data_IF_157083265136
#
_entry.id   IF_157083265136
#
_cell.length_a   1.000
_cell.length_b   1.000
_cell.length_c   1.000
_cell.angle_alpha   90.00
_cell.angle_beta   90.00
_cell.angle_gamma   90.00
#
_symmetry.space_group_name_H-M   'P 1'
#
loop_
_entity.id
_entity.type
_entity.pdbx_description
1 polymer ?
#
# COMPACT_ATOMS: atom_id res chain seq x y z
N UNK A 1 -45.14 0.71 -27.92
CA UNK A 1 -43.89 -0.47 -28.41
C UNK A 1 -42.66 0.47 -28.99
N UNK A 2 -41.30 0.31 -28.51
CA UNK A 2 -41.45 -0.99 -27.62
C UNK A 2 -39.84 0.01 -26.80
N UNK A 3 -39.90 -0.30 -25.85
CA UNK A 3 -38.05 -0.04 -25.34
C UNK A 3 -37.34 -1.26 -25.40
N UNK A 4 -35.84 -1.00 -26.18
CA UNK A 4 -35.00 -1.72 -26.21
C UNK A 4 -34.19 -1.44 -25.18
N UNK A 5 -34.18 -2.23 -24.21
CA UNK A 5 -33.00 -2.90 -23.23
C UNK A 5 -32.04 -3.26 -23.40
N UNK A 6 -31.22 -2.44 -23.56
CA UNK A 6 -29.89 -2.82 -23.89
C UNK A 6 -28.93 -3.40 -22.45
N UNK A 7 -28.68 -4.77 -22.77
CA UNK A 7 -28.36 -5.38 -21.54
C UNK A 7 -27.08 -5.04 -21.85
N UNK A 8 -26.41 -4.21 -21.64
CA UNK A 8 -24.93 -3.56 -21.44
C UNK A 8 -24.51 -5.03 -19.53
N UNK A 9 -23.64 -5.92 -20.11
CA UNK A 9 -23.42 -6.87 -18.80
C UNK A 9 -23.04 -6.04 -17.23
N UNK A 10 -24.07 -5.69 -16.71
CA UNK A 10 -23.29 -5.47 -15.00
C UNK A 10 -22.14 -5.77 -14.48
N UNK A 11 -20.94 -5.22 -14.94
CA UNK A 11 -19.99 -5.92 -14.17
C UNK A 11 -20.22 -6.03 -12.95
N UNK A 12 -20.43 -7.29 -12.03
CA UNK A 12 -20.52 -6.89 -11.07
C UNK A 12 -19.20 -6.80 -10.07
N UNK A 13 -18.96 -6.05 -10.06
CA UNK A 13 -17.85 -5.99 -8.66
C UNK A 13 -18.12 -6.02 -7.65
N UNK A 14 -18.33 -7.30 -7.64
CA UNK A 14 -18.37 -8.07 -5.74
C UNK A 14 -16.99 -7.55 -5.08
N UNK A 15 -17.22 -6.70 -4.81
CA UNK A 15 -15.86 -5.87 -3.64
C UNK A 15 -15.73 -7.55 -2.19
N UNK A 16 -14.88 -8.25 -3.15
CA UNK A 16 -14.60 -9.61 -2.29
C UNK A 16 -13.60 -8.69 -2.02
N UNK A 17 -13.69 -8.58 -0.21
CA UNK A 17 -12.82 -8.17 0.65
C UNK A 17 -11.83 -9.26 0.28
N UNK A 18 -10.34 -8.70 -0.09
CA UNK A 18 -9.31 -9.74 -0.31
C UNK A 18 -9.03 -9.99 0.58
N UNK A 19 -8.98 -11.85 1.20
CA UNK A 19 -8.34 -12.14 2.62
C UNK A 19 -6.98 -11.40 2.52
N UNK A 20 -6.58 -10.93 2.85
CA UNK A 20 -4.92 -11.33 3.11
C UNK A 20 -4.33 -11.86 4.02
N UNK A 21 -5.21 -12.48 4.90
CA UNK A 21 -4.42 -13.85 6.12
C UNK A 21 -4.45 -14.81 5.31
N UNK A 22 -4.63 -15.53 4.23
CA UNK A 22 -5.10 -16.89 3.34
C UNK A 22 -3.56 -16.74 2.47
N UNK A 23 -2.94 -15.84 2.47
CA UNK A 23 -1.77 -15.42 1.29
C UNK A 23 -0.62 -16.29 2.00
N UNK A 24 -0.40 -16.93 1.37
CA UNK A 24 1.20 -17.90 1.84
C UNK A 24 2.18 -17.05 2.20
N UNK A 25 3.29 -16.76 3.27
CA UNK A 25 4.40 -16.70 3.70
C UNK A 25 5.18 -15.67 2.87
N UNK A 26 5.52 -16.67 1.75
CA UNK A 26 6.22 -16.19 0.81
C UNK A 26 6.28 -15.00 0.00
N UNK A 27 4.50 -15.08 -0.66
CA UNK A 27 3.93 -14.19 -1.34
C UNK A 27 3.45 -12.73 -0.26
N UNK A 28 3.23 -12.95 0.31
CA UNK A 28 3.09 -11.84 1.63
C UNK A 28 4.38 -10.98 1.97
N UNK A 29 5.65 -11.78 2.36
CA UNK A 29 7.23 -11.43 2.15
C UNK A 29 7.21 -10.46 1.02
N UNK A 30 6.73 -10.86 0.00
CA UNK A 30 7.37 -10.33 -1.50
C UNK A 30 6.21 -9.05 -1.75
N UNK A 31 5.20 -9.38 -1.30
CA UNK A 31 4.53 -7.87 -1.19
C UNK A 31 5.39 -6.92 -0.43
N UNK A 32 5.69 -7.41 0.77
CA UNK A 32 6.04 -6.65 2.06
C UNK A 32 7.30 -5.52 1.89
N UNK A 33 8.29 -6.68 0.58
CA UNK A 33 9.61 -6.27 0.26
C UNK A 33 9.79 -5.17 -0.53
N UNK A 34 8.25 -4.52 -1.61
CA UNK A 34 8.38 -3.60 -2.29
C UNK A 34 7.61 -2.30 -1.65
N UNK A 35 6.99 -2.39 -0.15
CA UNK A 35 6.83 -1.50 0.06
C UNK A 35 7.80 -0.49 0.75
N UNK A 36 7.48 0.56 1.12
CA UNK A 36 8.39 1.66 1.91
C UNK A 36 8.64 1.32 3.04
N UNK A 37 9.75 1.15 4.55
CA UNK A 37 9.82 1.10 5.27
C UNK A 37 8.51 1.76 6.68
N UNK A 38 8.34 2.70 5.79
CA UNK A 38 7.16 3.81 7.12
C UNK A 38 6.04 2.92 6.54
N UNK A 39 5.41 2.89 5.54
CA UNK A 39 4.38 1.71 5.46
C UNK A 39 4.38 0.83 6.03
N UNK A 40 5.46 -0.04 6.02
CA UNK A 40 5.67 -1.74 6.55
C UNK A 40 5.63 -1.52 8.14
N UNK A 41 5.94 -0.20 8.79
CA UNK A 41 5.87 0.25 9.72
C UNK A 41 4.24 0.48 10.71
N UNK A 42 3.38 1.64 9.91
CA UNK A 42 2.47 2.25 9.91
C UNK A 42 1.28 1.59 9.57
N UNK A 43 1.57 0.68 8.37
CA UNK A 43 0.29 0.38 7.68
C UNK A 43 0.21 -1.60 7.90
N UNK A 44 1.16 -1.58 6.93
CA UNK A 44 1.46 -3.20 6.74
C UNK A 44 1.21 -4.48 7.96
N UNK A 45 1.82 -4.14 9.28
CA UNK A 45 1.45 -4.43 10.20
C UNK A 45 0.19 -4.70 11.10
N UNK A 46 -1.20 -3.79 10.50
CA UNK A 46 -1.88 -3.44 10.95
C UNK A 46 -3.21 -4.22 10.12
N UNK A 47 -2.58 -4.58 8.88
CA UNK A 47 -3.70 -5.27 8.16
C UNK A 47 -4.11 -6.86 8.36
N UNK A 48 -3.00 -7.67 9.21
CA UNK A 48 -3.76 -9.00 9.74
C UNK A 48 -2.34 -9.57 10.65
N UNK A 49 -3.03 -10.75 11.66
CA UNK A 49 -1.50 -11.18 12.26
C UNK A 49 -0.90 -11.87 11.04
N UNK A 50 -1.29 -12.56 10.43
CA UNK A 50 -0.14 -12.93 9.57
C UNK A 50 1.25 -12.33 8.74
N UNK A 51 0.52 -10.90 8.49
CA UNK A 51 1.36 -10.06 7.82
C UNK A 51 2.39 -9.78 9.24
N UNK A 52 1.61 -9.20 10.28
CA UNK A 52 2.35 -9.10 11.32
C UNK A 52 3.48 -9.93 11.70
N UNK A 53 2.81 -11.10 11.62
CA UNK A 53 4.14 -12.19 11.93
C UNK A 53 5.48 -12.11 10.61
N UNK A 54 5.12 -11.96 9.55
CA UNK A 54 5.85 -11.71 8.43
C UNK A 54 6.81 -10.61 8.94
N UNK A 55 5.99 -9.26 9.02
CA UNK A 55 6.76 -8.20 9.53
C UNK A 55 8.26 -8.44 11.04
N UNK A 56 7.87 -9.33 11.58
CA UNK A 56 9.08 -9.86 12.60
C UNK A 56 10.01 -10.58 12.51
N UNK A 57 9.70 -10.69 11.38
CA UNK A 57 11.18 -11.90 10.49
C UNK A 57 12.39 -10.60 10.46
N UNK A 58 13.11 -10.47 10.97
CA UNK A 58 14.43 -10.01 10.46
C UNK A 58 14.78 -10.15 9.06
N UNK A 59 14.85 -11.62 8.60
CA UNK A 59 15.11 -11.99 7.32
C UNK A 59 14.47 -11.18 6.39
N UNK A 60 12.80 -10.67 7.05
CA UNK A 60 12.27 -10.22 5.41
C UNK A 60 13.02 -8.52 5.38
N UNK A 61 13.50 -7.77 6.48
CA UNK A 61 13.94 -6.68 6.79
C UNK A 61 15.46 -6.53 5.75
N UNK A 62 16.02 -8.05 5.41
CA UNK A 62 17.44 -7.66 4.54
C UNK A 62 16.82 -7.69 3.42
N UNK A 63 15.69 -7.58 3.15
CA UNK A 63 15.18 -7.76 1.65
C UNK A 63 14.14 -6.70 1.11
N UNK A 64 13.90 -5.59 2.41
CA UNK A 64 13.65 -4.51 2.44
C UNK A 64 14.50 -3.38 2.15
N UNK A 65 14.62 -2.94 0.83
CA UNK A 65 15.76 -1.57 0.26
C UNK A 65 15.09 -0.13 1.49
N UNK A 66 15.58 -0.33 2.27
CA UNK A 66 15.89 1.39 3.26
C UNK A 66 16.16 2.16 1.97
N UNK A 67 14.99 2.57 0.93
CA UNK A 67 14.72 4.25 0.44
C UNK A 67 14.67 4.72 1.54
N UNK A 68 15.89 6.00 1.45
CA UNK A 68 15.30 7.08 2.55
C UNK A 68 14.65 7.69 1.83
N UNK A 69 13.44 7.22 1.74
CA UNK A 69 12.72 8.35 1.84
C UNK A 69 12.78 9.95 2.26
N UNK A 70 13.67 10.09 1.57
CA UNK A 70 14.37 11.89 1.58
C UNK A 70 13.20 12.98 1.62
N UNK A 71 12.08 12.49 1.47
CA UNK A 71 10.79 13.13 1.46
C UNK A 71 9.62 13.08 2.95
N UNK A 72 10.47 12.95 4.08
CA UNK A 72 9.85 13.03 5.48
C UNK A 72 9.24 14.63 5.52
N UNK A 73 8.50 15.21 4.50
CA UNK A 73 7.80 16.67 4.27
C UNK A 73 6.44 16.34 4.77
N UNK A 74 6.86 15.99 6.79
CA UNK A 74 5.30 16.16 7.05
C UNK A 74 5.86 17.63 7.67
N UNK A 75 5.41 18.60 7.14
CA UNK A 75 5.22 20.05 7.63
C UNK A 75 6.28 21.20 7.06
N UNK A 76 5.80 20.86 5.54
CA UNK A 76 5.96 22.36 4.85
C UNK A 76 4.95 23.06 4.45
N UNK A 77 4.44 23.87 5.22
CA UNK A 77 3.33 24.73 5.17
C UNK A 77 3.20 25.40 3.56
N UNK A 78 2.38 25.64 3.22
CA UNK A 78 2.37 26.49 2.17
C UNK A 78 2.56 28.07 2.09
N UNK A 79 3.95 28.16 2.25
CA UNK A 79 4.16 29.52 3.30
C UNK A 79 5.32 30.54 2.48
N UNK A 80 6.78 29.63 2.19
CA UNK A 80 7.73 30.64 1.82
C UNK A 80 7.47 30.52 0.31
N UNK A 81 6.99 31.57 -0.01
CA UNK A 81 7.68 32.38 -1.22
C UNK A 81 9.02 32.79 -1.47
N UNK A 82 9.53 31.70 -2.28
CA UNK A 82 10.99 32.07 -2.72
C UNK A 82 11.22 33.05 -3.22
N UNK A 83 12.19 34.43 -2.73
CA UNK A 83 12.49 35.52 -3.56
C UNK A 83 12.98 35.14 -4.65
N UNK A 84 11.98 35.45 -5.69
CA UNK A 84 13.05 35.53 -7.20
C UNK A 84 14.11 35.83 -7.56
N UNK A 85 15.07 35.16 -7.54
CA UNK A 85 16.60 35.89 -7.77
C UNK A 85 16.48 35.98 -9.53
N UNK A 86 16.53 37.41 -9.35
CA UNK A 86 17.19 38.22 -10.99
C UNK A 86 15.58 38.56 -11.39
#
# INVERSE_FOLDING_TARGET
>A
MASSSSTHPVMKEDGECRNWAELPYELASSILSRLDMIDILENAQKVCTSWRSVCKDPAMWRKIIMRNSGDWRFGVEPGDHVPSRS
#
